data_IF_196732711137
#
_entry.id   IF_196732711137
#
_cell.length_a   1.000
_cell.length_b   1.000
_cell.length_c   1.000
_cell.angle_alpha   90.00
_cell.angle_beta   90.00
_cell.angle_gamma   90.00
#
_symmetry.space_group_name_H-M   'P 1'
#
loop_
_entity.id
_entity.type
_entity.pdbx_description
1 polymer ?
#
# COMPACT_ATOMS: atom_id res chain seq x y z
N UNK A 1 42.77 4.97 18.42
CA UNK A 1 43.18 5.30 16.46
C UNK A 1 42.63 3.54 16.26
N UNK A 2 42.80 2.60 16.89
CA UNK A 2 42.70 1.32 16.61
C UNK A 2 40.78 0.94 16.62
N UNK A 3 40.11 1.59 17.64
CA UNK A 3 38.82 1.16 17.27
C UNK A 3 38.00 2.47 16.42
N UNK A 4 38.68 2.87 15.65
CA UNK A 4 38.18 3.90 14.41
C UNK A 4 38.20 3.45 13.29
N UNK A 5 39.63 2.50 13.39
CA UNK A 5 39.85 1.66 11.82
C UNK A 5 38.76 0.36 12.32
N UNK A 6 39.21 -0.19 13.40
CA UNK A 6 37.70 -1.68 13.23
C UNK A 6 36.70 -1.08 12.82
N UNK A 7 36.01 0.04 13.54
CA UNK A 7 34.67 0.29 12.77
C UNK A 7 34.68 0.82 11.13
N UNK A 8 35.49 1.81 10.83
CA UNK A 8 36.06 1.69 9.35
C UNK A 8 35.74 0.12 8.77
N UNK A 9 36.77 -0.56 9.01
CA UNK A 9 36.45 -1.94 7.89
C UNK A 9 35.23 -2.76 8.18
N UNK A 10 34.94 -2.43 9.73
CA UNK A 10 33.39 -3.43 9.58
C UNK A 10 32.27 -2.62 8.67
N UNK A 11 32.46 -1.69 8.09
CA UNK A 11 31.33 -0.56 7.60
C UNK A 11 31.57 -1.05 5.88
N UNK A 12 33.04 -1.23 6.07
CA UNK A 12 33.38 -1.63 4.74
C UNK A 12 32.95 -2.68 4.30
N UNK A 13 32.96 -3.53 5.28
CA UNK A 13 32.37 -5.30 4.86
C UNK A 13 31.25 -4.92 4.74
N UNK A 14 30.23 -4.42 5.50
CA UNK A 14 28.87 -4.40 5.38
C UNK A 14 28.23 -3.87 3.89
N UNK A 15 29.07 -2.72 3.77
CA UNK A 15 28.68 -2.22 1.93
C UNK A 15 28.89 -3.61 1.30
N UNK A 16 30.40 -3.59 1.35
CA UNK A 16 30.78 -4.49 0.14
C UNK A 16 29.74 -6.13 0.02
N UNK A 17 29.29 -6.38 1.41
CA UNK A 17 28.72 -7.31 1.52
C UNK A 17 26.97 -7.51 0.88
N UNK A 18 26.47 -6.01 1.27
CA UNK A 18 25.40 -5.22 0.61
C UNK A 18 25.27 -5.44 -1.16
N UNK A 19 26.53 -4.81 -1.69
CA UNK A 19 26.75 -5.03 -2.81
C UNK A 19 26.54 -6.47 -3.74
N UNK A 20 27.23 -7.65 -3.11
CA UNK A 20 27.30 -8.99 -3.37
C UNK A 20 25.82 -9.42 -3.29
N UNK A 21 25.02 -9.04 -2.15
CA UNK A 21 23.52 -9.46 -1.81
C UNK A 21 22.55 -8.76 -3.26
N UNK A 22 22.96 -7.43 -3.60
CA UNK A 22 21.78 -6.65 -4.55
C UNK A 22 22.42 -7.56 -6.10
N UNK A 23 23.44 -7.92 -5.94
CA UNK A 23 24.04 -8.38 -7.48
C UNK A 23 23.93 -10.07 -7.83
N UNK A 24 23.53 -10.74 -6.32
CA UNK A 24 23.26 -12.15 -6.48
C UNK A 24 21.84 -12.87 -6.15
N UNK A 25 21.31 -11.52 -5.20
CA UNK A 25 19.90 -12.02 -4.55
C UNK A 25 18.44 -11.25 -4.90
N UNK A 26 18.06 -11.69 -6.28
CA UNK A 26 17.28 -11.22 -7.06
C UNK A 26 15.54 -11.62 -6.25
N UNK A 27 15.69 -12.62 -5.87
CA UNK A 27 14.28 -13.29 -5.51
C UNK A 27 14.13 -12.77 -4.07
N UNK A 28 12.50 -12.30 -4.06
CA UNK A 28 12.65 -11.77 -2.40
C UNK A 28 11.77 -12.90 -1.62
N UNK A 29 11.62 -14.39 -2.29
CA UNK A 29 11.76 -15.41 -1.63
C UNK A 29 12.68 -16.42 -1.19
N UNK A 30 14.12 -15.77 -1.42
CA UNK A 30 15.38 -16.34 -1.29
C UNK A 30 15.50 -17.13 0.17
N UNK A 31 16.46 -18.59 0.38
CA UNK A 31 16.68 -18.52 1.42
C UNK A 31 17.72 -18.36 1.72
N UNK A 32 17.90 -18.08 3.36
CA UNK A 32 18.95 -18.38 4.00
C UNK A 32 20.53 -19.88 3.41
N UNK A 33 19.60 -20.39 3.55
CA UNK A 33 20.21 -21.67 3.87
C UNK A 33 20.99 -22.05 2.35
N UNK A 34 20.09 -22.00 1.47
CA UNK A 34 20.37 -22.21 -0.12
C UNK A 34 21.10 -21.44 -0.59
N UNK A 35 20.93 -19.72 -0.08
CA UNK A 35 21.66 -18.37 -0.57
C UNK A 35 23.31 -18.93 -0.63
N UNK A 36 23.40 -19.26 1.08
CA UNK A 36 24.67 -19.16 1.36
C UNK A 36 25.87 -19.76 0.51
N UNK A 37 25.80 -21.10 0.04
CA UNK A 37 26.58 -21.74 -0.60
C UNK A 37 26.91 -20.98 -1.77
N UNK A 38 26.00 -20.17 -2.24
CA UNK A 38 26.35 -19.38 -3.59
C UNK A 38 26.85 -18.05 -2.65
N UNK A 39 26.69 -17.43 -2.49
CA UNK A 39 27.32 -16.14 -1.59
C UNK A 39 28.82 -16.53 -0.78
N UNK A 40 28.89 -17.66 -0.38
CA UNK A 40 30.89 -18.02 0.10
C UNK A 40 31.40 -18.21 -1.36
N UNK A 41 30.62 -18.68 -2.79
CA UNK A 41 31.59 -19.01 -3.99
C UNK A 41 32.16 -17.19 -4.73
N UNK A 42 31.64 -16.42 -4.36
CA UNK A 42 31.85 -14.69 -4.49
C UNK A 42 33.46 -15.04 -4.47
N UNK A 43 33.91 -14.54 -5.69
CA UNK A 43 35.51 -14.72 -5.88
C UNK A 43 35.77 -13.86 -5.29
N UNK A 44 35.61 -12.91 -4.44
CA UNK A 44 35.93 -11.05 -4.18
C UNK A 44 36.20 -11.55 -2.41
N UNK A 45 35.52 -12.93 -2.45
CA UNK A 45 35.46 -13.41 -0.46
C UNK A 45 34.54 -12.48 0.00
N UNK A 46 33.69 -11.76 0.28
CA UNK A 46 32.86 -10.73 0.52
C UNK A 46 32.06 -11.35 2.11
N UNK A 47 31.86 -12.76 1.15
CA UNK A 47 30.92 -13.43 2.50
C UNK A 47 31.57 -14.19 3.09
N UNK A 48 33.06 -14.12 3.20
CA UNK A 48 34.28 -14.53 4.19
C UNK A 48 34.90 -13.89 4.97
N UNK A 49 34.74 -12.17 5.29
CA UNK A 49 35.21 -11.54 5.32
C UNK A 49 35.65 -11.29 7.14
N UNK A 50 36.42 -11.73 7.67
CA UNK A 50 36.28 -11.84 9.38
C UNK A 50 35.95 -10.56 10.25
N UNK A 51 35.41 -9.40 9.51
CA UNK A 51 34.99 -8.30 10.57
C UNK A 51 33.31 -8.60 10.15
N UNK A 52 33.03 -9.89 9.75
CA UNK A 52 31.14 -9.92 9.60
C UNK A 52 31.49 -11.18 10.13
N UNK A 53 30.49 -11.55 11.24
CA UNK A 53 30.15 -13.31 11.86
C UNK A 53 28.88 -13.83 10.75
N UNK A 54 28.79 -15.41 10.93
CA UNK A 54 27.50 -15.16 10.46
C UNK A 54 26.56 -14.90 10.87
N UNK A 55 26.03 -14.53 11.89
CA UNK A 55 24.91 -13.45 11.92
C UNK A 55 24.45 -12.41 11.85
N UNK A 56 25.82 -11.71 11.37
CA UNK A 56 25.85 -10.34 10.63
C UNK A 56 25.58 -10.65 9.42
N UNK A 57 26.17 -12.06 9.09
CA UNK A 57 25.67 -11.88 6.92
C UNK A 57 24.60 -12.19 7.34
N UNK A 58 23.29 -13.29 7.71
CA UNK A 58 22.44 -13.54 7.99
C UNK A 58 21.26 -12.79 7.67
N UNK A 59 22.11 -11.82 9.06
CA UNK A 59 21.06 -10.43 9.30
C UNK A 59 20.90 -9.88 7.76
N UNK A 60 21.93 -9.48 7.40
CA UNK A 60 22.04 -8.21 6.15
C UNK A 60 21.10 -9.21 5.27
N UNK A 61 21.37 -10.46 4.97
CA UNK A 61 21.04 -11.24 3.79
C UNK A 61 19.13 -11.44 3.98
N UNK A 62 18.97 -11.48 5.23
CA UNK A 62 17.36 -11.28 5.79
C UNK A 62 16.31 -9.46 5.64
N UNK A 63 17.44 -8.58 6.02
CA UNK A 63 17.10 -7.41 5.70
C UNK A 63 16.94 -7.21 3.73
N UNK A 64 17.83 -7.77 3.46
CA UNK A 64 17.96 -7.17 1.55
C UNK A 64 17.02 -8.16 1.24
N UNK A 65 16.40 -9.48 1.56
CA UNK A 65 15.42 -10.12 1.07
C UNK A 65 13.83 -9.35 1.52
N UNK A 66 14.42 -9.29 2.29
CA UNK A 66 12.92 -7.88 3.38
C UNK A 66 12.51 -6.76 2.18
N UNK A 67 13.61 -6.16 2.23
CA UNK A 67 13.79 -5.14 1.13
C UNK A 67 13.21 -5.42 -0.71
N UNK A 68 13.68 -6.28 -0.91
CA UNK A 68 13.07 -6.96 -2.21
C UNK A 68 11.75 -6.96 -2.48
N UNK A 69 11.35 -7.60 -1.19
CA UNK A 69 10.00 -7.81 -1.14
C UNK A 69 8.86 -6.52 -1.12
N UNK A 70 9.51 -5.97 -0.07
CA UNK A 70 8.70 -4.85 0.54
C UNK A 70 8.73 -3.85 -1.23
N UNK A 71 10.27 -3.62 -1.58
CA UNK A 71 9.55 -3.16 -3.45
C UNK A 71 8.81 -3.73 -4.17
N UNK A 72 8.61 -5.37 -4.21
CA UNK A 72 7.40 -5.97 -5.13
C UNK A 72 6.06 -5.72 -4.46
N UNK A 73 5.80 -5.30 -3.18
CA UNK A 73 4.76 -5.19 -2.99
C UNK A 73 4.57 -3.71 -2.67
N UNK A 74 4.73 -2.99 -3.37
CA UNK A 74 4.83 -1.38 -3.25
C UNK A 74 4.52 -1.28 -4.79
N UNK A 75 5.18 -1.71 -5.96
CA UNK A 75 5.04 -2.32 -6.96
C UNK A 75 3.60 -3.14 -7.31
N UNK A 76 2.92 -3.91 -6.39
CA UNK A 76 1.62 -4.16 -6.86
C UNK A 76 0.80 -3.37 -6.19
N UNK A 77 0.76 -2.41 -5.11
CA UNK A 77 -0.23 -2.12 -4.66
C UNK A 77 -0.30 -1.02 -5.68
N UNK A 78 0.82 0.00 -6.87
CA UNK A 78 0.55 1.20 -7.62
C UNK A 78 -0.30 0.12 -8.48
N UNK A 79 -0.12 -1.09 -9.23
CA UNK A 79 -0.80 -1.60 -10.09
C UNK A 79 -2.28 -1.64 -9.60
N UNK A 80 -2.24 -2.43 -8.19
CA UNK A 80 -3.73 -2.26 -7.84
C UNK A 80 -4.82 -0.73 -7.69
N UNK A 81 -4.14 -0.28 -7.45
CA UNK A 81 -4.38 1.47 -8.08
C UNK A 81 -4.84 1.86 -9.06
N UNK A 82 -3.49 1.57 -9.87
CA UNK A 82 -3.92 1.61 -10.99
C UNK A 82 -5.16 1.21 -12.41
N UNK A 83 -5.24 -0.20 -11.90
CA UNK A 83 -6.18 -1.03 -12.54
C UNK A 83 -7.38 -1.60 -11.48
N UNK A 84 -7.64 -1.30 -10.61
CA UNK A 84 -8.58 -1.76 -9.52
C UNK A 84 -9.23 -0.81 -9.44
N UNK A 85 -9.41 0.29 -10.24
CA UNK A 85 -10.62 1.60 -9.82
C UNK A 85 -12.00 1.34 -9.81
N UNK A 86 -12.75 2.59 -9.44
CA UNK A 86 -14.16 2.63 -9.36
C UNK A 86 -15.10 2.14 -10.31
N UNK A 87 -13.82 2.62 -11.44
CA UNK A 87 -15.25 2.66 -12.52
C UNK A 87 -14.79 1.19 -13.36
N UNK A 88 -13.91 0.70 -13.17
CA UNK A 88 -14.02 -0.74 -13.47
C UNK A 88 -14.01 -1.53 -12.28
N UNK A 89 -14.44 -1.67 -11.52
CA UNK A 89 -15.13 -1.85 -10.23
C UNK A 89 -16.79 -2.07 -10.48
N UNK A 90 -17.27 -1.05 -11.52
CA UNK A 90 -18.75 -0.84 -11.30
C UNK A 90 -19.15 -1.91 -12.64
N UNK A 91 -18.21 -2.51 -13.26
CA UNK A 91 -18.23 -3.37 -14.68
C UNK A 91 -18.83 -4.37 -13.98
N UNK A 92 -19.35 -5.21 -13.98
CA UNK A 92 -19.94 -7.09 -13.76
C UNK A 92 -20.05 -7.95 -14.99
N UNK A 93 -19.46 -8.41 -14.92
CA UNK A 93 -19.37 -10.14 -15.37
C UNK A 93 -20.68 -10.96 -15.90
N UNK A 94 -20.96 -11.63 -16.49
CA UNK A 94 -22.33 -11.91 -16.83
C UNK A 94 -22.54 -13.03 -15.74
N UNK A 95 -21.66 -13.36 -14.94
CA UNK A 95 -22.12 -14.37 -13.42
C UNK A 95 -22.30 -12.84 -12.63
N UNK A 96 -22.47 -11.77 -12.97
CA UNK A 96 -22.71 -10.69 -11.76
C UNK A 96 -21.36 -10.22 -10.70
N UNK A 97 -20.29 -10.86 -11.08
CA UNK A 97 -18.97 -10.36 -10.29
C UNK A 97 -18.71 -9.45 -10.71
N UNK A 98 -17.84 -8.86 -9.97
CA UNK A 98 -16.82 -7.30 -10.17
C UNK A 98 -15.17 -7.86 -10.11
N UNK A 99 -14.61 -7.31 -9.78
CA UNK A 99 -13.26 -6.99 -9.91
C UNK A 99 -12.88 -7.00 -8.36
N UNK A 100 -14.22 -6.22 -7.88
CA UNK A 100 -13.65 -6.29 -6.33
C UNK A 100 -14.27 -7.40 -5.54
N UNK A 101 -15.22 -7.99 -6.05
CA UNK A 101 -15.96 -9.13 -5.25
C UNK A 101 -15.28 -10.70 -5.79
N UNK A 102 -14.61 -10.86 -6.80
CA UNK A 102 -13.92 -12.12 -7.06
C UNK A 102 -12.15 -11.48 -7.79
N UNK A 103 -11.45 -12.69 -6.47
CA UNK A 103 -9.96 -12.77 -7.05
C UNK A 103 -9.59 -13.07 -8.64
N UNK A 104 -10.14 -14.10 -9.07
CA UNK A 104 -10.27 -14.53 -10.51
C UNK A 104 -10.49 -13.56 -11.34
N UNK A 105 -11.75 -12.47 -11.59
CA UNK A 105 -11.69 -11.45 -12.69
C UNK A 105 -10.78 -11.01 -12.19
N UNK A 106 -10.39 -10.31 -11.33
CA UNK A 106 -9.03 -9.24 -10.95
C UNK A 106 -8.12 -9.86 -11.71
N UNK A 107 -7.70 -11.27 -11.91
CA UNK A 107 -6.65 -11.90 -11.92
C UNK A 107 -6.41 -11.84 -13.54
N UNK A 108 -7.74 -11.78 -14.36
CA UNK A 108 -7.67 -11.75 -15.62
C UNK A 108 -7.07 -10.63 -15.95
N UNK A 109 -7.09 -9.61 -15.33
CA UNK A 109 -7.06 -7.78 -15.90
C UNK A 109 -5.23 -7.84 -15.37
N UNK A 110 -4.92 -7.80 -13.52
CA UNK A 110 -3.61 -8.00 -13.21
C UNK A 110 -2.84 -8.56 -13.98
N UNK A 111 -3.39 -10.17 -14.75
CA UNK A 111 -1.74 -11.50 -15.17
C UNK A 111 -0.93 -10.74 -16.27
N UNK A 112 -1.28 -9.71 -16.41
CA UNK A 112 -0.76 -8.94 -18.08
C UNK A 112 0.44 -8.35 -17.61
N UNK A 113 0.13 -7.66 -16.83
CA UNK A 113 1.23 -6.86 -16.29
C UNK A 113 2.75 -7.45 -15.27
N UNK A 114 3.56 -7.10 -15.54
CA UNK A 114 4.87 -7.52 -15.10
C UNK A 114 4.94 -7.55 -13.15
N UNK A 115 4.70 -6.24 -13.04
CA UNK A 115 4.82 -6.44 -11.59
C UNK A 115 3.82 -7.14 -10.69
N UNK A 116 2.77 -8.03 -11.15
CA UNK A 116 1.98 -8.97 -11.01
C UNK A 116 2.69 -10.53 -11.14
N UNK A 117 3.54 -10.44 -11.46
CA UNK A 117 4.50 -12.12 -12.10
C UNK A 117 5.22 -11.56 -10.94
N UNK A 118 6.26 -10.43 -10.12
CA UNK A 118 7.34 -10.11 -9.84
C UNK A 118 6.51 -10.34 -8.15
N UNK A 119 5.83 -10.08 -7.63
CA UNK A 119 4.45 -10.46 -6.06
C UNK A 119 4.26 -11.58 -6.11
N UNK A 120 5.39 -12.53 -4.75
CA UNK A 120 5.13 -13.55 -4.68
C UNK A 120 3.53 -14.20 -4.61
N UNK A 121 3.34 -15.38 -5.01
CA UNK A 121 2.58 -15.51 -5.63
C UNK A 121 1.35 -15.65 -4.58
N UNK A 122 2.16 -16.57 -3.14
CA UNK A 122 0.77 -16.65 -2.03
C UNK A 122 0.15 -15.55 -1.25
N UNK A 123 1.09 -14.15 -1.88
CA UNK A 123 0.16 -12.79 -1.01
C UNK A 123 -0.20 -11.93 -2.21
N UNK A 124 -0.45 -12.28 -3.10
CA UNK A 124 -1.38 -11.23 -4.54
C UNK A 124 -2.77 -11.37 -3.94
N UNK A 125 -3.37 -12.20 -3.83
CA UNK A 125 -4.60 -12.86 -3.58
C UNK A 125 -5.01 -11.85 -2.01
N UNK A 126 -4.34 -11.85 -0.89
CA UNK A 126 -4.47 -10.95 0.42
C UNK A 126 -3.97 -9.44 0.36
N UNK A 127 -3.59 -9.04 -0.98
CA UNK A 127 -2.62 -7.90 -1.24
C UNK A 127 -4.39 -7.16 -1.86
N UNK A 128 -4.65 -8.28 -2.67
CA UNK A 128 -6.34 -7.70 -3.47
C UNK A 128 -7.20 -7.20 -2.28
N UNK A 129 -7.29 -8.66 -2.16
CA UNK A 129 -8.64 -8.63 -1.04
C UNK A 129 -8.56 -7.17 0.07
N UNK A 130 -7.02 -6.69 0.80
CA UNK A 130 -7.27 -5.68 1.20
C UNK A 130 -7.66 -4.57 0.61
N UNK A 131 -7.13 -4.62 -0.81
CA UNK A 131 -6.79 -3.30 -1.24
C UNK A 131 -8.79 -2.95 -1.49
N UNK A 132 -9.04 -4.02 -2.31
CA UNK A 132 -10.92 -4.36 -2.87
C UNK A 132 -11.60 -3.93 -1.08
N UNK A 133 -11.56 -4.75 -0.27
CA UNK A 133 -11.91 -4.31 1.02
C UNK A 133 -12.02 -2.83 1.30
N UNK A 134 -10.55 -2.30 1.31
CA UNK A 134 -10.45 -0.38 1.21
C UNK A 134 -11.19 -0.09 0.67
N UNK A 135 -11.68 0.04 -0.84
CA UNK A 135 -12.06 0.53 -1.83
C UNK A 135 -14.02 0.67 -1.51
N UNK A 136 -14.16 -0.93 -1.14
CA UNK A 136 -15.68 -0.67 -0.68
C UNK A 136 -15.93 -0.09 0.42
N UNK A 137 -14.77 0.32 1.30
CA UNK A 137 -15.23 0.87 2.70
C UNK A 137 -15.58 2.38 2.41
N UNK A 138 -14.40 3.17 1.30
CA UNK A 138 -14.87 4.49 0.60
C UNK A 138 -15.86 4.74 0.28
N UNK A 139 -16.39 3.57 -0.61
CA UNK A 139 -17.68 3.67 -1.24
C UNK A 139 -18.61 4.13 -0.15
N UNK A 140 -18.78 3.04 0.80
CA UNK A 140 -20.02 2.85 1.87
C UNK A 140 -19.79 4.50 2.37
N UNK A 141 -18.53 5.08 3.22
CA UNK A 141 -18.52 6.33 3.66
C UNK A 141 -19.08 7.08 2.80
N UNK A 142 -18.51 7.32 1.70
CA UNK A 142 -18.94 8.77 0.47
C UNK A 142 -20.38 8.61 0.32
N UNK A 143 -21.35 7.11 0.38
CA UNK A 143 -22.97 7.36 0.42
C UNK A 143 -23.71 7.64 1.81
N UNK A 144 -23.24 7.58 2.77
CA UNK A 144 -23.33 7.53 3.77
C UNK A 144 -23.13 9.44 4.59
N UNK A 145 -22.11 10.26 3.59
CA UNK A 145 -22.31 11.56 4.05
C UNK A 145 -22.77 12.44 3.09
N UNK A 146 -23.27 11.65 1.60
CA UNK A 146 -24.60 12.47 0.76
C UNK A 146 -25.96 11.76 1.60
N UNK A 147 -26.14 10.76 1.65
CA UNK A 147 -26.98 11.02 2.26
C UNK A 147 -27.38 11.99 3.74
N UNK A 148 -26.69 12.09 4.57
CA UNK A 148 -26.62 13.48 5.55
C UNK A 148 -26.63 14.63 4.98
N UNK A 149 -26.19 15.25 4.26
CA UNK A 149 -26.23 16.65 3.74
C UNK A 149 -27.14 16.91 2.47
N UNK A 150 -28.29 15.71 1.87
CA UNK A 150 -29.66 15.69 1.43
C UNK A 150 -30.77 16.26 2.90
N UNK A 151 -30.46 15.18 4.00
CA UNK A 151 -31.14 15.21 5.35
C UNK A 151 -31.57 16.55 5.63
N UNK A 152 -29.62 17.34 5.84
CA UNK A 152 -29.73 18.34 6.03
C UNK A 152 -30.53 19.79 5.67
N UNK A 153 -30.04 19.31 4.02
CA UNK A 153 -31.02 20.52 3.39
C UNK A 153 -32.52 20.62 3.12
N UNK A 154 -33.18 19.13 3.32
CA UNK A 154 -34.70 19.23 3.28
C UNK A 154 -35.23 19.91 5.02
N UNK A 155 -34.19 20.07 5.84
CA UNK A 155 -34.96 20.38 7.06
C UNK A 155 -34.40 21.61 7.37
N UNK A 156 -34.22 22.61 6.60
CA UNK A 156 -34.07 24.37 6.69
C UNK A 156 -34.70 24.97 6.33
N UNK A 157 -35.81 24.12 4.79
CA UNK A 157 -36.75 24.88 4.08
C UNK A 157 -37.89 24.88 4.55
N UNK A 158 -38.38 25.11 6.26
CA UNK A 158 -39.47 25.28 6.81
C UNK A 158 -39.30 26.28 7.64
N UNK A 159 -39.33 27.58 7.69
CA UNK A 159 -39.74 28.43 8.45
C UNK A 159 -39.72 29.78 8.07
N UNK A 160 -41.03 29.78 7.54
CA UNK A 160 -41.38 31.26 6.68
C UNK A 160 -42.00 31.89 8.22
N UNK A 161 -41.63 32.96 8.36
CA UNK A 161 -41.87 33.64 9.45
C UNK A 161 -43.12 34.80 8.41
N UNK A 162 -44.30 34.54 8.43
CA UNK A 162 -45.56 35.34 8.23
C UNK A 162 -46.35 35.26 9.37
N UNK A 163 -46.31 36.37 9.96
CA UNK A 163 -47.61 36.99 11.07
C UNK A 163 -47.30 37.61 12.55
N UNK A 164 -46.87 38.73 11.88
CA UNK A 164 -46.95 39.61 13.35
C UNK A 164 -48.29 41.11 12.88
N UNK A 165 -49.23 40.52 13.23
CA UNK A 165 -50.89 41.59 12.89
C UNK A 165 -50.69 43.23 13.60
N UNK A 166 -50.89 43.40 12.36
CA UNK A 166 -51.37 45.04 12.79
C UNK A 166 -52.48 45.57 13.67
N UNK A 167 -51.79 46.09 14.25
CA UNK A 167 -52.44 47.14 15.48
C UNK A 167 -53.01 48.61 14.84
N UNK A 168 -53.96 48.86 14.42
CA UNK A 168 -54.41 50.19 14.55
C UNK A 168 -54.96 50.76 15.25
N UNK A 169 -54.17 52.54 15.20
CA UNK A 169 -55.53 53.63 15.88
C UNK A 169 -54.95 54.43 16.71
N UNK A 170 -54.39 55.61 16.67
CA UNK A 170 -55.30 57.36 17.70
C UNK A 170 -53.86 56.98 18.94
N UNK A 171 -53.58 58.37 19.18
CA UNK A 171 -53.94 59.98 18.58
C UNK A 171 -52.81 60.66 18.88
N UNK A 172 -52.78 61.99 18.86
CA UNK A 172 -52.44 63.06 19.52
C UNK A 172 -50.93 63.57 20.00
N UNK A 173 -50.41 64.43 20.00
CA UNK A 173 -51.03 65.80 19.72
C UNK A 173 -49.54 66.75 20.11
N UNK A 174 -49.42 68.02 19.33
CA UNK A 174 -48.51 68.97 19.62
C UNK A 174 -47.70 69.24 20.53
N UNK A 175 -46.37 69.59 20.05
CA UNK A 175 -46.19 71.12 19.70
C UNK A 175 -44.68 70.97 19.17
#
# INVERSE_FOLDING_TARGET
MERIKLKVRRKEAVASYQALLVETIKDPQASWTESKAKLEKDPQGRASNPDLDEADLEKLFREHVKMLYERCAHEFRALLIELVTPEAAAKETEDGKTILTSWSTAKKLLKSDPRYTKMPRKDREALWKRHAEELLRRQKVSVEHKGDKHNESKNRSSNDPSRNSSASRSAQERR
#
